data_IF_017919551818
#
_entry.id   IF_017919551818
#
_cell.length_a   1.000
_cell.length_b   1.000
_cell.length_c   1.000
_cell.angle_alpha   90.00
_cell.angle_beta   90.00
_cell.angle_gamma   90.00
#
_symmetry.space_group_name_H-M   'P 1'
#
loop_
_entity.id
_entity.type
_entity.pdbx_description
1 polymer ?
#
# COMPACT_ATOMS: atom_id res chain seq x y z
N UNK A 1 -12.47 10.60 -32.20
CA UNK A 1 -11.75 9.66 -31.78
C UNK A 1 -10.61 10.33 -30.94
N UNK A 2 -10.16 11.90 -31.52
CA UNK A 2 -8.57 11.85 -30.49
C UNK A 2 -9.16 13.26 -29.15
N UNK A 3 -10.56 13.29 -28.83
CA UNK A 3 -10.87 14.13 -27.60
C UNK A 3 -11.12 12.75 -26.17
N UNK A 4 -11.20 11.73 -26.45
CA UNK A 4 -11.20 11.14 -25.16
C UNK A 4 -10.46 9.60 -25.34
N UNK A 5 -9.17 9.58 -26.17
CA UNK A 5 -8.12 9.09 -26.31
C UNK A 5 -7.04 9.15 -26.20
N UNK A 6 -6.04 8.94 -25.41
CA UNK A 6 -4.35 9.13 -25.55
C UNK A 6 -3.78 8.20 -25.57
N UNK A 7 -3.17 8.42 -26.39
CA UNK A 7 -1.36 7.43 -26.59
C UNK A 7 -0.68 7.41 -25.51
N UNK A 8 -0.31 6.12 -24.94
CA UNK A 8 0.63 6.39 -23.56
C UNK A 8 1.75 5.28 -24.09
N UNK A 9 2.98 5.29 -23.81
CA UNK A 9 4.07 4.38 -23.45
C UNK A 9 4.26 4.20 -21.88
N UNK A 10 3.61 2.80 -21.98
CA UNK A 10 4.35 2.14 -20.51
C UNK A 10 5.38 1.15 -20.54
N UNK A 11 6.54 1.56 -19.80
CA UNK A 11 7.56 -0.02 -20.24
C UNK A 11 7.74 0.21 -21.58
N UNK A 12 7.91 0.97 -22.42
CA UNK A 12 8.54 1.24 -23.92
C UNK A 12 7.62 0.47 -24.67
N UNK A 13 6.53 -0.29 -24.03
CA UNK A 13 5.24 -0.96 -25.15
C UNK A 13 3.83 0.55 -24.87
N UNK A 14 3.28 0.12 -26.70
CA UNK A 14 1.98 1.19 -26.96
C UNK A 14 0.78 0.46 -25.89
N UNK A 15 0.19 1.67 -25.76
CA UNK A 15 -1.12 1.71 -25.06
C UNK A 15 -1.67 2.94 -25.20
N UNK A 16 -3.21 2.70 -25.41
CA UNK A 16 -4.24 3.61 -25.25
C UNK A 16 -4.60 4.24 -24.21
N UNK A 17 -5.29 4.90 -23.75
CA UNK A 17 -6.13 5.29 -22.60
C UNK A 17 -7.46 6.15 -22.76
N UNK A 18 -8.23 5.12 -22.52
CA UNK A 18 -9.73 5.90 -22.22
C UNK A 18 -10.37 6.57 -21.13
N UNK A 19 -9.94 7.71 -21.68
CA UNK A 19 -10.57 9.05 -20.66
C UNK A 19 -12.08 8.57 -20.20
N UNK A 20 -12.82 7.91 -21.15
CA UNK A 20 -14.27 7.87 -20.85
C UNK A 20 -14.70 6.55 -19.68
N UNK A 21 -13.40 5.73 -19.75
CA UNK A 21 -13.83 4.35 -19.03
C UNK A 21 -12.57 4.32 -17.87
N UNK A 22 -11.55 5.45 -18.09
CA UNK A 22 -10.21 4.97 -17.66
C UNK A 22 -9.39 3.93 -17.21
N UNK A 23 -9.24 3.74 -18.58
CA UNK A 23 -8.50 2.20 -18.54
C UNK A 23 -7.53 1.91 -19.84
N UNK A 24 -6.27 1.64 -19.64
CA UNK A 24 -5.12 1.77 -19.78
C UNK A 24 -5.19 0.51 -20.99
N UNK A 25 -5.41 0.26 -22.13
CA UNK A 25 -5.38 -0.68 -23.01
C UNK A 25 -4.22 -1.24 -24.03
N UNK A 26 -3.42 -2.48 -24.04
CA UNK A 26 -2.00 -2.25 -24.84
C UNK A 26 -3.20 -2.67 -26.05
N UNK A 27 -2.34 -1.78 -26.99
CA UNK A 27 -2.63 -1.44 -28.46
C UNK A 27 -2.60 -2.57 -29.38
N UNK A 28 -2.44 -4.05 -28.70
CA UNK A 28 -2.42 -5.25 -29.41
C UNK A 28 -3.78 -5.55 -29.83
N UNK A 29 -3.99 -5.99 -31.48
CA UNK A 29 -5.13 -6.68 -31.92
C UNK A 29 -5.51 -7.90 -31.17
N UNK A 30 -4.62 -8.44 -30.37
CA UNK A 30 -4.38 -9.81 -30.26
C UNK A 30 -4.89 -9.23 -28.07
N UNK A 31 -5.12 -8.33 -28.03
CA UNK A 31 -5.58 -8.33 -26.89
C UNK A 31 -7.40 -8.07 -26.67
N UNK A 32 -7.70 -8.80 -26.33
CA UNK A 32 -9.47 -8.88 -26.13
C UNK A 32 -10.28 -7.65 -25.93
N UNK A 33 -9.98 -7.22 -24.73
CA UNK A 33 -10.62 -5.76 -24.11
C UNK A 33 -10.39 -4.70 -25.34
N UNK A 34 -9.24 -4.48 -25.63
CA UNK A 34 -8.84 -3.61 -26.87
C UNK A 34 -9.54 -3.85 -27.95
N UNK A 35 -9.86 -5.34 -28.58
CA UNK A 35 -10.61 -5.46 -29.51
C UNK A 35 -12.24 -5.30 -29.56
N UNK A 36 -12.89 -5.36 -28.34
CA UNK A 36 -13.75 -4.99 -27.94
C UNK A 36 -14.42 -3.68 -27.65
N UNK A 37 -13.25 -3.03 -27.31
CA UNK A 37 -13.47 -1.20 -27.28
C UNK A 37 -13.42 -0.56 -28.91
N UNK A 38 -12.29 -1.11 -29.74
CA UNK A 38 -12.57 -0.82 -31.14
C UNK A 38 -13.83 -0.96 -31.91
N UNK A 39 -14.38 -2.37 -31.89
CA UNK A 39 -15.72 -2.90 -32.25
C UNK A 39 -16.84 -2.10 -31.53
N UNK A 40 -16.62 -1.88 -30.31
CA UNK A 40 -18.08 -1.35 -29.81
C UNK A 40 -18.11 0.02 -29.67
N UNK A 41 -17.03 0.58 -29.62
CA UNK A 41 -17.50 1.81 -29.68
C UNK A 41 -17.08 2.81 -31.26
N UNK A 42 -16.06 2.08 -31.60
CA UNK A 42 -15.91 2.87 -33.46
C UNK A 42 -16.54 1.43 -34.21
N UNK A 43 -17.34 0.78 -34.02
CA UNK A 43 -17.14 0.28 -35.45
C UNK A 43 -16.04 -0.68 -35.86
N UNK A 44 -14.62 -0.93 -35.69
CA UNK A 44 -13.39 -0.68 -35.75
C UNK A 44 -13.32 -2.77 -35.21
N UNK A 45 -13.85 -4.01 -36.69
CA UNK A 45 -13.26 -4.87 -36.58
C UNK A 45 -12.12 -5.27 -36.65
N UNK A 46 -11.25 -6.29 -35.93
CA UNK A 46 -9.60 -6.45 -35.85
C UNK A 46 -9.73 -7.45 -36.85
N UNK A 47 -10.59 -8.00 -38.20
CA UNK A 47 -10.48 -8.46 -39.21
C UNK A 47 -10.38 -7.41 -40.40
N UNK A 48 -10.70 -6.57 -40.29
CA UNK A 48 -10.89 -5.55 -41.42
C UNK A 48 -9.42 -4.75 -41.44
N UNK A 49 -8.83 -5.14 -42.76
CA UNK A 49 -7.29 -4.72 -43.64
C UNK A 49 -7.28 -3.21 -42.94
N UNK A 50 -8.19 -2.12 -42.73
CA UNK A 50 -8.26 -1.52 -42.33
C UNK A 50 -7.82 -0.55 -41.03
N UNK A 51 -8.33 -1.42 -40.16
CA UNK A 51 -8.46 -1.68 -38.82
C UNK A 51 -6.63 -1.96 -38.13
N UNK A 52 -6.45 -3.10 -38.99
CA UNK A 52 -4.90 -3.81 -39.18
C UNK A 52 -4.01 -2.78 -39.14
N UNK A 53 -4.41 -1.49 -40.07
CA UNK A 53 -3.57 -0.63 -40.95
C UNK A 53 -3.34 0.52 -39.70
N UNK A 54 -4.61 0.52 -39.03
CA UNK A 54 -4.70 1.98 -38.55
C UNK A 54 -3.99 2.05 -36.96
N UNK A 55 -4.14 0.66 -36.87
CA UNK A 55 -3.70 0.13 -35.40
C UNK A 55 -1.72 0.31 -35.58
N UNK A 56 -1.56 -0.56 -36.62
CA UNK A 56 -0.13 -0.74 -36.88
C UNK A 56 0.25 0.99 -36.87
N UNK A 57 0.29 1.57 -37.18
CA UNK A 57 0.09 3.13 -37.61
C UNK A 57 0.28 3.75 -36.03
N UNK A 58 -0.59 3.40 -35.23
CA UNK A 58 -0.81 3.95 -33.90
C UNK A 58 0.15 3.46 -32.87
N UNK A 59 0.35 2.16 -33.33
CA UNK A 59 1.47 1.45 -32.34
C UNK A 59 3.03 1.96 -33.00
N UNK A 60 2.96 2.31 -33.71
CA UNK A 60 4.44 2.78 -34.10
C UNK A 60 4.59 4.02 -33.74
N UNK A 61 3.50 5.18 -33.80
CA UNK A 61 3.54 6.84 -33.52
C UNK A 61 3.66 6.67 -31.84
N UNK A 62 2.90 5.56 -31.29
CA UNK A 62 2.85 5.58 -29.52
C UNK A 62 4.05 5.24 -29.48
N UNK A 63 5.13 3.93 -29.84
CA UNK A 63 6.63 4.37 -29.30
C UNK A 63 7.79 5.00 -29.78
N UNK A 64 7.41 5.75 -31.15
CA UNK A 64 8.14 6.71 -31.17
C UNK A 64 7.92 8.25 -30.67
N UNK A 65 6.68 8.55 -30.54
CA UNK A 65 6.08 9.80 -30.27
C UNK A 65 5.20 9.98 -28.71
N UNK A 66 5.13 8.69 -27.82
CA UNK A 66 3.57 8.84 -27.20
C UNK A 66 4.40 9.29 -25.69
N UNK A 67 3.81 10.14 -25.07
CA UNK A 67 4.14 10.16 -23.63
C UNK A 67 4.33 9.23 -23.18
N UNK A 68 5.26 8.84 -22.14
CA UNK A 68 6.00 8.10 -21.08
C UNK A 68 5.15 8.26 -19.91
N UNK A 69 4.36 6.53 -19.59
CA UNK A 69 3.69 6.85 -18.07
C UNK A 69 3.88 5.73 -17.40
N UNK A 70 3.69 6.23 -16.26
CA UNK A 70 3.72 4.89 -15.11
C UNK A 70 2.27 4.32 -14.83
N UNK A 71 2.17 3.32 -14.81
CA UNK A 71 0.64 2.73 -14.12
C UNK A 71 0.99 2.26 -13.20
N UNK A 72 -0.51 2.43 -12.31
CA UNK A 72 -0.15 2.79 -10.76
C UNK A 72 -1.84 2.23 -10.89
N UNK A 73 -1.96 1.74 -9.32
CA UNK A 73 -3.19 1.31 -8.86
C UNK A 73 -3.96 2.22 -8.16
N UNK A 74 -3.33 2.47 -7.14
CA UNK A 74 -3.21 2.72 -5.77
C UNK A 74 -2.86 4.71 -5.37
N UNK A 75 -1.56 4.70 -5.66
CA UNK A 75 -0.63 5.97 -5.24
C UNK A 75 0.47 5.80 -6.19
N UNK A 76 1.20 6.95 -6.52
CA UNK A 76 2.30 7.36 -6.83
C UNK A 76 3.24 8.53 -6.50
N UNK A 77 4.35 8.16 -5.89
CA UNK A 77 4.82 9.43 -5.41
C UNK A 77 5.94 9.62 -6.83
N UNK A 78 6.03 10.72 -7.27
CA UNK A 78 6.58 11.05 -8.25
C UNK A 78 8.05 12.24 -7.57
N UNK A 79 9.13 11.57 -7.72
CA UNK A 79 10.13 12.20 -7.42
C UNK A 79 10.76 13.47 -8.42
N UNK A 80 10.12 13.73 -9.52
CA UNK A 80 10.65 14.87 -9.75
C UNK A 80 10.04 16.03 -9.30
N UNK A 81 8.66 15.94 -9.89
CA UNK A 81 7.57 16.91 -9.20
C UNK A 81 7.85 17.09 -7.64
N UNK A 82 8.25 16.49 -7.04
CA UNK A 82 7.97 16.02 -5.70
C UNK A 82 6.72 15.94 -5.18
N UNK A 83 5.86 15.12 -5.69
CA UNK A 83 4.64 15.14 -5.39
C UNK A 83 3.77 14.27 -5.22
N UNK A 84 2.71 13.87 -4.34
CA UNK A 84 1.98 12.71 -4.48
C UNK A 84 1.02 12.49 -5.08
N UNK A 85 1.00 11.64 -5.93
CA UNK A 85 -0.66 11.71 -6.70
C UNK A 85 -1.51 9.97 -6.11
N UNK A 86 -2.46 10.46 -5.74
CA UNK A 86 -3.66 8.82 -5.29
C UNK A 86 -4.98 8.93 -6.61
N UNK A 87 -4.99 7.60 -6.55
CA UNK A 87 -6.14 7.16 -7.35
C UNK A 87 -7.64 8.03 -6.74
N UNK A 88 -8.64 8.58 -7.27
CA UNK A 88 -9.74 8.90 -6.97
C UNK A 88 -10.72 8.82 -8.09
N UNK A 89 -11.49 7.53 -7.68
CA UNK A 89 -12.68 6.65 -8.67
C UNK A 89 -12.32 6.77 -10.25
N UNK A 90 -13.50 6.77 -11.22
CA UNK A 90 -12.85 6.43 -12.54
C UNK A 90 -12.57 7.98 -12.88
N UNK A 91 -11.42 8.07 -13.45
CA UNK A 91 -10.90 9.08 -14.50
C UNK A 91 -10.38 10.07 -13.66
N UNK A 92 -10.44 10.46 -12.46
CA UNK A 92 -9.85 11.37 -11.57
C UNK A 92 -9.11 10.66 -10.85
N UNK A 93 -8.19 11.65 -10.33
CA UNK A 93 -7.00 12.04 -9.23
C UNK A 93 -6.89 12.68 -8.29
N UNK A 94 -6.05 12.79 -6.93
CA UNK A 94 -5.55 13.55 -6.48
C UNK A 94 -4.21 14.06 -6.70
N UNK A 95 -3.55 15.25 -6.79
CA UNK A 95 -2.28 15.42 -6.56
C UNK A 95 -2.25 16.65 -5.41
N UNK A 96 -1.13 15.62 -4.34
CA UNK A 96 -0.62 16.72 -3.36
C UNK A 96 1.10 16.66 -3.60
N UNK A 97 0.72 18.36 -3.51
CA UNK A 97 2.08 19.47 -3.66
C UNK A 97 2.67 20.08 -2.20
N UNK A 98 2.39 19.70 -0.90
CA UNK A 98 2.44 19.98 0.57
C UNK A 98 1.09 21.25 0.70
N UNK A 99 1.09 22.03 -0.14
CA UNK A 99 0.39 23.08 0.63
C UNK A 99 -1.23 22.75 0.28
N UNK A 100 -1.26 22.63 -0.99
CA UNK A 100 -3.26 22.31 -1.11
C UNK A 100 -3.20 20.33 -2.27
N UNK A 101 -4.29 20.29 -1.66
CA UNK A 101 -4.90 18.58 -2.26
C UNK A 101 -5.73 19.12 -3.47
N UNK A 102 -5.06 19.06 -4.37
CA UNK A 102 -5.61 19.15 -6.34
C UNK A 102 -6.44 17.61 -6.74
N UNK A 103 -7.96 18.35 -7.45
CA UNK A 103 -8.19 16.74 -7.94
C UNK A 103 -8.22 16.89 -9.39
N UNK A 104 -7.07 16.13 -10.33
CA UNK A 104 -6.93 16.41 -11.58
C UNK A 104 -7.24 15.48 -12.27
N UNK A 105 -7.65 15.35 -13.42
CA UNK A 105 -7.88 14.22 -14.83
C UNK A 105 -7.00 13.10 -14.60
N UNK A 106 -7.57 11.42 -14.56
CA UNK A 106 -6.32 10.69 -14.48
C UNK A 106 -5.82 10.55 -15.78
N UNK A 107 -4.20 10.86 -16.23
CA UNK A 107 -3.82 10.96 -17.13
C UNK A 107 -2.94 11.89 -17.66
N UNK A 108 -3.48 12.86 -17.01
CA UNK A 108 -2.97 14.22 -17.23
C UNK A 108 -1.19 14.63 -16.79
N UNK A 109 -1.02 13.74 -15.52
CA UNK A 109 -0.03 14.07 -14.59
C UNK A 109 1.08 12.44 -15.93
N UNK A 110 2.20 12.53 -14.63
CA UNK A 110 3.23 11.41 -15.19
C UNK A 110 2.42 10.13 -14.88
N UNK A 111 1.48 9.85 -14.43
CA UNK A 111 0.65 8.66 -13.85
C UNK A 111 -0.74 8.73 -14.28
N UNK A 112 -1.02 7.07 -15.00
CA UNK A 112 -2.32 6.78 -15.47
C UNK A 112 -2.52 5.66 -14.20
N UNK A 113 -3.52 5.88 -13.10
CA UNK A 113 -4.24 5.19 -12.60
C UNK A 113 -5.14 4.42 -13.15
N UNK A 114 -4.89 2.88 -13.29
CA UNK A 114 -5.66 1.69 -13.81
C UNK A 114 -7.00 1.79 -12.94
N UNK A 115 -8.13 1.13 -13.78
CA UNK A 115 -9.63 0.49 -12.98
C UNK A 115 -9.00 0.21 -11.27
N UNK A 116 -9.50 0.73 -10.24
CA UNK A 116 -9.49 -0.03 -8.94
C UNK A 116 -11.09 -0.29 -8.49
N UNK A 117 -11.22 -1.94 -8.15
CA UNK A 117 -12.55 -2.28 -7.46
C UNK A 117 -13.19 -1.70 -6.48
N UNK A 118 -12.89 -0.59 -6.10
CA UNK A 118 -12.67 0.15 -4.68
C UNK A 118 -14.03 1.29 -5.59
N UNK A 119 -14.70 1.12 -4.54
CA UNK A 119 -15.41 2.82 -4.19
C UNK A 119 -15.13 3.64 -3.43
N UNK A 120 -14.34 4.89 -4.07
CA UNK A 120 -13.94 5.58 -3.34
C UNK A 120 -14.77 6.62 -3.39
N UNK A 121 -15.11 6.86 -2.17
CA UNK A 121 -16.10 8.17 -1.49
C UNK A 121 -15.64 9.41 -1.28
N UNK A 122 -16.41 10.08 -1.69
CA UNK A 122 -15.76 12.15 -1.97
C UNK A 122 -15.12 12.51 -0.48
N UNK A 123 -13.79 12.68 -0.91
CA UNK A 123 -13.39 12.54 0.68
C UNK A 123 -13.59 14.21 1.03
N UNK A 124 -14.11 14.44 2.16
CA UNK A 124 -14.21 15.69 2.87
C UNK A 124 -12.67 16.06 3.26
N UNK A 125 -11.91 16.62 3.08
CA UNK A 125 -10.71 16.91 2.95
C UNK A 125 -10.23 17.97 4.34
N UNK A 126 -9.50 17.89 5.53
CA UNK A 126 -9.70 18.52 6.32
C UNK A 126 -9.00 18.01 7.79
N UNK A 127 -8.91 18.45 8.35
CA UNK A 127 -8.16 17.92 10.02
C UNK A 127 -9.16 18.00 10.95
N UNK A 128 -10.09 17.03 10.71
CA UNK A 128 -11.32 16.66 11.34
C UNK A 128 -11.06 16.12 13.24
N UNK A 129 -9.33 15.49 12.96
CA UNK A 129 -9.23 14.58 14.27
C UNK A 129 -10.01 13.26 14.60
N UNK A 130 -10.09 12.62 13.51
CA UNK A 130 -11.13 11.47 13.69
C UNK A 130 -10.60 10.29 13.12
N UNK A 131 -9.69 10.43 12.17
CA UNK A 131 -8.77 9.44 11.62
C UNK A 131 -8.26 8.46 12.73
N UNK A 132 -7.41 8.94 13.92
CA UNK A 132 -6.45 8.29 14.41
C UNK A 132 -7.72 7.44 15.65
N UNK A 133 -8.71 8.49 16.23
CA UNK A 133 -9.69 7.95 16.93
C UNK A 133 -10.54 6.55 16.37
N UNK A 134 -10.38 6.79 15.36
CA UNK A 134 -11.85 5.97 14.60
C UNK A 134 -10.63 4.42 14.01
N UNK A 135 -9.39 4.96 14.04
CA UNK A 135 -8.81 3.48 13.69
C UNK A 135 -7.11 3.12 14.55
N UNK A 136 -6.68 3.83 15.35
CA UNK A 136 -5.77 3.71 16.49
C UNK A 136 -6.44 4.00 17.60
N UNK A 137 -6.89 4.49 17.99
CA UNK A 137 -6.88 4.97 19.41
C UNK A 137 -7.66 4.13 20.19
N UNK A 138 -9.02 3.46 19.77
CA UNK A 138 -9.88 2.52 20.05
C UNK A 138 -9.12 1.65 20.20
N UNK A 139 -8.12 0.66 20.17
CA UNK A 139 -7.29 -0.13 20.41
C UNK A 139 -7.31 -0.62 21.55
N UNK A 140 -7.08 -1.47 22.55
CA UNK A 140 -5.97 -1.90 23.53
C UNK A 140 -5.07 -2.72 23.57
N UNK A 141 -4.18 -1.62 23.70
CA UNK A 141 -2.69 -2.17 23.47
C UNK A 141 -2.34 -2.86 24.92
N UNK A 142 -1.39 -3.72 24.64
CA UNK A 142 -0.74 -4.89 25.64
C UNK A 142 0.29 -3.96 26.14
N UNK A 143 0.30 -3.57 27.45
CA UNK A 143 1.68 -2.85 27.75
C UNK A 143 1.96 -3.53 29.01
N UNK A 144 2.79 -4.88 28.86
CA UNK A 144 3.52 -5.01 30.21
C UNK A 144 4.71 -4.42 30.44
N UNK A 145 4.61 -4.17 32.15
CA UNK A 145 5.78 -3.62 32.44
C UNK A 145 6.81 -4.81 32.51
N UNK A 146 8.12 -3.69 32.21
CA UNK A 146 9.24 -4.86 32.28
C UNK A 146 10.01 -6.02 31.02
N UNK A 147 9.57 -5.92 30.14
CA UNK A 147 9.59 -6.99 29.11
C UNK A 147 10.00 -5.58 28.04
N UNK A 148 10.21 -4.71 27.77
CA UNK A 148 11.06 -4.10 26.42
C UNK A 148 10.05 -3.80 26.14
N UNK A 149 8.46 -4.05 26.45
CA UNK A 149 7.34 -3.80 25.28
C UNK A 149 6.85 -2.31 25.19
N UNK A 150 6.80 -1.98 23.91
CA UNK A 150 6.57 -0.59 23.48
C UNK A 150 5.42 -0.17 24.63
N UNK A 151 5.67 0.94 25.04
CA UNK A 151 4.20 1.74 25.46
C UNK A 151 2.78 1.96 24.72
N UNK A 152 1.66 2.17 25.00
CA UNK A 152 0.68 2.20 24.06
C UNK A 152 0.78 3.51 23.29
N UNK A 153 1.26 4.64 23.69
CA UNK A 153 1.73 5.50 23.07
C UNK A 153 2.25 5.51 21.64
N UNK A 154 3.42 4.25 22.06
CA UNK A 154 4.69 4.34 20.94
C UNK A 154 3.92 3.33 20.34
N UNK A 155 3.21 2.65 20.53
CA UNK A 155 2.23 1.67 19.17
C UNK A 155 1.48 2.19 18.43
N UNK A 156 0.46 3.20 19.23
CA UNK A 156 -0.09 4.10 18.42
C UNK A 156 0.43 5.02 17.34
N UNK A 157 1.83 5.43 17.80
CA UNK A 157 2.35 6.42 16.77
C UNK A 157 2.96 5.40 15.87
N UNK A 158 3.74 4.36 16.07
CA UNK A 158 3.77 3.38 15.11
C UNK A 158 2.91 2.59 14.10
N UNK A 159 1.81 2.53 14.49
CA UNK A 159 0.62 1.77 14.17
C UNK A 159 0.49 2.73 12.86
N UNK A 160 -0.23 4.52 13.39
CA UNK A 160 -0.41 5.68 12.42
C UNK A 160 0.80 5.78 11.32
N UNK A 161 1.70 5.76 11.72
CA UNK A 161 2.82 5.80 10.76
C UNK A 161 2.85 4.80 9.52
N UNK A 162 2.37 3.77 9.97
CA UNK A 162 2.35 2.74 8.72
C UNK A 162 0.82 3.20 8.43
N UNK A 163 0.08 3.21 8.80
CA UNK A 163 -1.12 3.61 7.74
C UNK A 163 -1.03 4.88 6.58
N UNK A 164 -0.56 6.13 7.67
CA UNK A 164 0.35 7.03 6.49
C UNK A 164 1.18 6.56 5.51
N UNK A 165 1.99 5.60 5.65
CA UNK A 165 3.34 5.22 5.05
C UNK A 165 2.25 4.37 3.91
N UNK A 166 1.38 4.04 3.73
CA UNK A 166 0.46 3.35 2.91
C UNK A 166 -0.22 3.99 1.70
N UNK A 167 0.10 5.28 2.25
CA UNK A 167 0.09 6.37 0.48
C UNK A 167 1.09 6.40 -0.30
N UNK A 168 2.56 6.01 0.31
CA UNK A 168 3.72 6.33 -0.32
C UNK A 168 4.52 4.65 -0.95
N UNK A 169 4.22 4.54 -1.38
CA UNK A 169 4.17 3.05 -1.88
C UNK A 169 5.04 2.37 -2.92
N UNK A 170 5.49 3.79 -3.59
CA UNK A 170 6.71 3.48 -4.65
C UNK A 170 7.64 4.20 -3.79
N UNK A 171 7.52 5.32 -2.89
CA UNK A 171 8.51 5.92 -1.87
C UNK A 171 9.35 5.28 -1.29
N UNK A 172 8.95 3.99 -0.67
CA UNK A 172 9.46 3.50 0.24
C UNK A 172 9.35 1.80 0.15
N UNK A 173 10.75 1.94 -0.52
CA UNK A 173 11.49 0.66 -1.47
C UNK A 173 11.55 -0.73 -0.79
N UNK A 174 11.66 -0.83 0.87
CA UNK A 174 11.52 -1.41 2.13
C UNK A 174 10.18 -1.12 2.84
N UNK A 175 9.29 -1.73 2.56
CA UNK A 175 8.17 -1.62 3.57
C UNK A 175 7.95 -2.58 4.74
N UNK A 176 7.94 -2.04 5.81
CA UNK A 176 7.59 -2.36 7.27
C UNK A 176 6.40 -3.78 6.73
N UNK A 177 6.75 -4.52 7.50
CA UNK A 177 5.62 -5.56 7.93
C UNK A 177 4.73 -5.01 8.98
N UNK A 178 3.75 -5.05 9.02
CA UNK A 178 3.12 -5.19 10.39
C UNK A 178 2.33 -6.11 11.09
N UNK A 179 2.89 -6.73 12.14
CA UNK A 179 2.34 -7.82 12.73
C UNK A 179 2.00 -7.67 14.13
N UNK A 180 0.56 -7.82 13.89
CA UNK A 180 -0.68 -7.84 14.88
C UNK A 180 -0.54 -9.06 15.66
N UNK A 181 0.13 -8.59 17.14
CA UNK A 181 0.03 -9.95 18.15
C UNK A 181 -0.69 -9.92 19.13
N UNK A 182 -1.89 -10.88 19.54
CA UNK A 182 -2.78 -10.88 20.87
C UNK A 182 -3.52 -12.15 20.37
N UNK A 183 -3.86 -12.00 21.77
CA UNK A 183 -5.09 -13.58 21.75
C UNK A 183 -6.19 -13.24 21.43
N UNK A 184 -6.63 -14.46 21.25
CA UNK A 184 -7.99 -14.68 20.68
C UNK A 184 -9.18 -13.19 21.61
N UNK A 185 -10.05 -13.13 19.95
CA UNK A 185 -10.70 -11.74 20.50
C UNK A 185 -10.09 -10.55 21.16
N UNK A 186 -8.91 -10.23 20.79
CA UNK A 186 -8.56 -9.03 21.27
C UNK A 186 -8.65 -7.90 19.82
N UNK A 187 -9.33 -8.41 18.72
CA UNK A 187 -9.50 -7.30 17.51
C UNK A 187 -8.39 -7.36 16.75
N UNK A 188 -7.36 -7.84 16.42
CA UNK A 188 -6.42 -7.65 15.70
C UNK A 188 -6.79 -7.78 14.08
N UNK A 189 -7.67 -8.67 13.27
CA UNK A 189 -8.27 -8.90 12.22
C UNK A 189 -9.29 -7.29 11.96
N UNK A 190 -9.88 -7.01 13.20
CA UNK A 190 -10.48 -6.32 12.83
C UNK A 190 -10.32 -4.69 12.84
N UNK A 191 -9.07 -4.75 13.36
CA UNK A 191 -7.84 -3.32 13.65
C UNK A 191 -7.48 -3.05 11.92
N UNK A 192 -7.03 -4.31 11.33
CA UNK A 192 -6.33 -3.99 9.79
C UNK A 192 -7.64 -3.72 8.99
N UNK A 193 -8.77 -4.35 9.16
CA UNK A 193 -9.69 -4.29 8.62
C UNK A 193 -10.28 -3.04 8.46
N UNK A 194 -10.66 -2.08 9.59
CA UNK A 194 -11.05 -0.75 9.51
C UNK A 194 -10.12 0.32 9.08
N UNK A 195 -9.24 -0.37 8.94
CA UNK A 195 -8.02 0.61 8.05
C UNK A 195 -8.10 0.25 6.41
N UNK A 196 -8.11 -0.92 6.12
CA UNK A 196 -8.78 -0.92 4.57
C UNK A 196 -9.75 -0.58 4.48
N UNK A 197 -11.09 -0.64 5.53
CA UNK A 197 -12.40 -0.14 5.46
C UNK A 197 -12.05 1.38 4.97
N UNK A 198 -11.53 2.03 5.77
CA UNK A 198 -11.23 3.72 5.82
C UNK A 198 -10.55 3.68 4.32
N UNK A 199 -9.32 3.55 3.78
CA UNK A 199 -8.96 3.61 2.68
C UNK A 199 -9.33 3.09 1.41
N UNK A 200 -9.77 2.12 1.72
CA UNK A 200 -10.69 1.12 0.28
C UNK A 200 -11.53 0.93 -0.13
N UNK A 201 -12.80 1.33 0.90
CA UNK A 201 -14.02 0.39 1.27
C UNK A 201 -14.22 -0.76 1.28
N UNK A 202 -13.12 -1.74 1.30
CA UNK A 202 -12.91 -3.17 1.42
C UNK A 202 -12.51 -3.65 2.93
N UNK A 203 -13.49 -4.38 3.33
CA UNK A 203 -13.21 -5.17 4.69
C UNK A 203 -12.84 -6.48 4.75
N UNK A 204 -12.58 -7.41 3.71
CA UNK A 204 -12.08 -8.91 3.65
C UNK A 204 -10.64 -8.84 3.39
N UNK A 205 -10.37 -9.73 4.69
CA UNK A 205 -8.76 -10.22 4.60
C UNK A 205 -8.18 -11.22 3.58
N UNK A 206 -6.95 -11.28 3.21
CA UNK A 206 -6.54 -12.55 2.61
C UNK A 206 -6.72 -13.89 2.76
N UNK A 207 -7.44 -14.86 2.68
CA UNK A 207 -6.74 -16.29 3.11
C UNK A 207 -5.68 -16.79 2.69
N UNK A 208 -4.53 -17.38 2.94
CA UNK A 208 -3.11 -17.45 2.32
C UNK A 208 -3.17 -19.08 3.15
N UNK A 209 -2.80 -19.89 1.88
CA UNK A 209 -2.81 -21.14 1.99
C UNK A 209 -1.09 -21.77 1.68
N UNK A 210 -0.91 -23.00 1.88
CA UNK A 210 0.28 -23.46 1.21
C UNK A 210 0.49 -23.79 -0.25
N UNK A 211 -0.48 -23.76 -0.69
CA UNK A 211 -0.60 -23.77 -2.44
C UNK A 211 -0.55 -21.98 -2.72
N UNK A 212 -0.62 -21.31 -2.50
CA UNK A 212 -0.56 -19.76 -3.10
C UNK A 212 0.62 -19.47 -3.44
N UNK A 213 1.88 -19.99 -3.20
CA UNK A 213 2.98 -19.23 -3.22
C UNK A 213 3.44 -18.71 -4.76
N UNK A 214 3.01 -19.51 -5.91
CA UNK A 214 2.98 -18.90 -7.34
C UNK A 214 1.96 -17.20 -7.48
N UNK A 215 1.11 -17.34 -7.11
CA UNK A 215 0.04 -16.53 -6.92
C UNK A 215 -0.23 -15.26 -5.91
N UNK A 216 0.68 -15.16 -4.84
CA UNK A 216 0.95 -14.62 -3.84
C UNK A 216 1.48 -12.95 -4.18
N UNK A 217 2.44 -12.99 -5.51
CA UNK A 217 2.77 -11.85 -6.06
C UNK A 217 1.72 -10.85 -6.69
N UNK A 218 0.57 -11.80 -7.40
CA UNK A 218 -0.12 -10.98 -7.99
C UNK A 218 -1.67 -10.92 -6.70
N UNK A 219 -1.33 -11.28 -6.17
CA UNK A 219 -2.90 -11.30 -4.97
C UNK A 219 -1.88 -9.94 -4.48
N UNK A 220 -1.02 -9.46 -4.10
CA UNK A 220 -0.49 -8.70 -3.52
C UNK A 220 -0.79 -7.25 -4.02
N UNK A 221 -0.68 -7.15 -5.94
CA UNK A 221 -1.24 -6.32 -7.01
C UNK A 221 -2.46 -5.81 -6.91
N UNK A 222 -3.35 -7.26 -6.35
CA UNK A 222 -4.91 -6.31 -6.05
C UNK A 222 -5.17 -6.14 -4.64
N UNK A 223 -4.09 -6.05 -3.83
CA UNK A 223 -4.67 -5.97 -2.82
C UNK A 223 -3.82 -4.54 -2.07
N UNK A 224 -3.73 -3.73 -3.34
CA UNK A 224 -2.93 -2.28 -3.36
C UNK A 224 -3.47 -1.64 -2.17
N UNK A 225 -4.08 -0.81 -1.45
CA UNK A 225 -2.56 0.14 -0.54
C UNK A 225 -1.71 -1.49 0.56
N UNK A 226 -3.45 -2.28 1.02
CA UNK A 226 -2.81 -2.74 1.89
C UNK A 226 -3.61 -4.49 2.05
N UNK A 227 -2.90 -5.48 1.99
CA UNK A 227 -2.78 -6.54 2.07
C UNK A 227 -2.64 -7.27 3.46
N UNK A 228 -3.95 -7.48 3.73
CA UNK A 228 -4.40 -8.17 5.36
C UNK A 228 -4.16 -10.12 5.46
N UNK A 229 -3.74 -10.49 5.80
CA UNK A 229 -2.73 -12.10 5.61
C UNK A 229 -3.28 -12.14 7.55
N UNK A 230 -4.90 -13.05 7.41
CA UNK A 230 -5.58 -13.42 9.05
C UNK A 230 -5.08 -14.74 9.25
N UNK A 231 -5.04 -14.51 10.42
CA UNK A 231 -4.68 -15.40 11.46
C UNK A 231 -3.37 -16.56 11.24
N UNK A 232 -2.61 -15.88 11.50
CA UNK A 232 -1.00 -16.82 10.65
C UNK A 232 -0.68 -17.24 11.77
N UNK A 233 -0.79 -18.19 12.49
CA UNK A 233 -0.57 -19.05 13.87
C UNK A 233 0.67 -19.97 13.75
N UNK A 234 0.27 -20.77 12.10
CA UNK A 234 1.02 -21.62 11.91
C UNK A 234 2.05 -21.27 11.05
N UNK A 235 3.54 -21.51 11.53
CA UNK A 235 4.45 -21.40 9.91
C UNK A 235 3.93 -21.66 8.35
N UNK A 236 4.19 -21.17 7.35
CA UNK A 236 4.19 -21.54 6.05
C UNK A 236 5.49 -21.02 5.47
N UNK A 237 6.25 -21.59 5.51
CA UNK A 237 7.94 -21.46 4.84
C UNK A 237 7.78 -20.54 3.74
N UNK A 238 7.08 -20.72 2.68
CA UNK A 238 6.92 -20.54 1.60
C UNK A 238 6.62 -18.82 1.79
N UNK A 239 5.88 -18.55 2.43
CA UNK A 239 5.13 -17.13 2.88
C UNK A 239 6.56 -16.50 3.77
N UNK A 240 7.09 -17.27 4.37
CA UNK A 240 8.45 -16.39 5.25
C UNK A 240 9.44 -15.94 4.20
N UNK A 241 9.56 -16.57 3.27
CA UNK A 241 10.95 -16.16 2.33
C UNK A 241 10.32 -15.20 1.62
N UNK A 242 8.66 -15.14 0.73
CA UNK A 242 8.33 -14.20 0.32
C UNK A 242 7.85 -13.16 0.53
N UNK A 243 7.73 -12.73 2.25
CA UNK A 243 7.75 -11.54 3.33
C UNK A 243 9.49 -11.13 3.49
N UNK A 244 10.58 -12.06 3.55
CA UNK A 244 11.72 -11.74 3.38
C UNK A 244 12.32 -11.20 2.13
N UNK A 245 12.12 -11.54 0.74
CA UNK A 245 12.11 -10.85 -0.27
C UNK A 245 11.56 -9.52 -0.61
N UNK A 246 9.90 -9.51 -0.09
CA UNK A 246 9.12 -8.49 -0.66
C UNK A 246 10.18 -7.14 0.50
N UNK A 247 9.89 -7.39 1.78
CA UNK A 247 10.37 -6.39 2.43
C UNK A 247 11.88 -5.87 2.33
N UNK A 248 12.30 -6.48 1.47
CA UNK A 248 14.24 -6.19 0.95
C UNK A 248 13.70 -5.24 -0.20
N UNK A 249 12.97 -4.64 -1.07
CA UNK A 249 12.66 -4.11 -1.71
C UNK A 249 12.37 -4.76 -2.95
N UNK A 250 12.64 -6.28 -2.68
CA UNK A 250 12.52 -7.08 -3.88
C UNK A 250 11.17 -7.78 -4.73
N UNK A 251 11.67 -8.04 -5.61
CA UNK A 251 9.79 -8.34 -6.69
C UNK A 251 10.07 -9.73 -7.53
N UNK A 252 8.90 -10.21 -7.50
CA UNK A 252 9.04 -11.20 -8.48
C UNK A 252 8.91 -11.50 -9.85
N UNK A 253 10.00 -12.49 -10.71
CA UNK A 253 10.08 -12.32 -11.90
C UNK A 253 8.83 -13.29 -12.32
N UNK A 254 7.56 -13.52 -12.51
CA UNK A 254 6.85 -14.22 -13.57
C UNK A 254 6.58 -14.46 -15.03
N UNK A 255 6.79 -15.61 -15.61
CA UNK A 255 6.71 -15.67 -16.94
C UNK A 255 5.30 -15.39 -17.47
N UNK A 256 5.27 -15.01 -18.73
CA UNK A 256 4.23 -14.60 -19.52
C UNK A 256 3.93 -15.82 -20.09
N UNK A 257 2.83 -16.21 -19.94
CA UNK A 257 2.17 -17.17 -20.75
C UNK A 257 2.14 -17.47 -21.91
N UNK A 258 1.84 -18.51 -22.82
CA UNK A 258 2.02 -18.69 -24.37
C UNK A 258 3.42 -17.64 -25.35
N UNK A 259 4.57 -16.97 -24.23
CA UNK A 259 5.60 -16.25 -24.48
C UNK A 259 6.89 -17.30 -24.28
N UNK A 260 7.77 -17.76 -25.35
CA UNK A 260 8.72 -18.64 -24.64
C UNK A 260 9.97 -17.03 -24.55
N UNK A 261 10.04 -15.96 -24.26
CA UNK A 261 11.12 -15.14 -23.81
C UNK A 261 10.34 -14.24 -22.82
N UNK A 262 9.60 -13.87 -22.95
CA UNK A 262 8.76 -12.96 -21.72
C UNK A 262 8.95 -12.84 -20.65
N UNK A 263 8.77 -12.17 -19.98
CA UNK A 263 8.52 -12.19 -18.18
C UNK A 263 8.61 -10.72 -17.72
N UNK A 264 7.41 -11.22 -17.11
CA UNK A 264 7.00 -9.71 -16.50
C UNK A 264 7.52 -9.84 -14.71
N UNK A 265 8.10 -8.33 -14.61
CA UNK A 265 8.27 -8.43 -13.25
C UNK A 265 7.66 -7.59 -12.66
N UNK A 266 7.14 -8.21 -11.42
CA UNK A 266 5.90 -7.44 -10.44
C UNK A 266 6.76 -6.92 -9.30
N UNK A 267 6.34 -5.89 -9.40
CA UNK A 267 6.65 -5.13 -7.51
C UNK A 267 5.50 -4.79 -7.12
N UNK A 268 4.60 -5.64 -6.38
CA UNK A 268 3.71 -4.57 -5.59
C UNK A 268 3.96 -3.68 -4.98
N UNK A 269 2.83 -2.60 -4.75
CA UNK A 269 3.03 -1.72 -3.59
C UNK A 269 2.10 -1.60 -2.13
N UNK A 270 1.57 -2.82 -1.92
CA UNK A 270 0.51 -3.33 -1.16
C UNK A 270 1.85 -3.18 0.96
N UNK A 271 1.19 -2.77 1.30
CA UNK A 271 1.49 -2.96 2.83
C UNK A 271 0.90 -4.15 3.01
N UNK A 272 2.07 -4.88 4.01
CA UNK A 272 1.50 -6.33 4.49
C UNK A 272 1.17 -5.99 6.02
N UNK A 273 0.04 -6.64 6.80
CA UNK A 273 -0.41 -6.64 7.76
C UNK A 273 -0.75 -8.05 8.22
N UNK A 274 -0.42 -8.61 9.05
CA UNK A 274 -0.41 -9.84 9.32
C UNK A 274 -0.88 -9.69 11.27
N UNK A 275 -2.19 -10.84 11.02
CA UNK A 275 -2.59 -11.35 12.48
C UNK A 275 -1.94 -12.82 12.85
N UNK A 276 -1.55 -12.88 14.10
CA UNK A 276 -1.46 -13.97 15.08
C UNK A 276 -1.48 -13.82 16.33
N UNK A 277 -1.73 -15.05 17.19
CA UNK A 277 -1.27 -15.25 18.05
C UNK A 277 0.25 -15.83 18.92
N UNK A 278 1.20 -16.20 18.36
CA UNK A 278 2.15 -16.55 18.07
C UNK A 278 3.39 -16.01 17.28
N UNK A 279 4.06 -14.78 17.43
CA UNK A 279 4.72 -14.09 16.65
C UNK A 279 6.13 -14.60 16.57
N UNK A 280 6.42 -15.91 16.86
CA UNK A 280 7.76 -16.69 17.23
C UNK A 280 7.89 -17.33 15.97
N UNK A 281 6.42 -17.49 14.69
CA UNK A 281 6.71 -17.38 13.28
C UNK A 281 7.46 -16.68 12.85
N UNK A 282 7.71 -14.94 12.89
CA UNK A 282 8.33 -14.48 12.20
C UNK A 282 9.85 -13.77 13.26
N UNK A 283 10.37 -14.64 13.78
CA UNK A 283 11.48 -14.46 14.96
C UNK A 283 12.91 -14.40 14.17
N UNK A 284 12.39 -14.89 12.46
CA UNK A 284 13.79 -15.22 11.88
C UNK A 284 14.66 -13.55 11.76
N UNK A 285 15.86 -13.75 11.70
CA UNK A 285 16.21 -12.24 11.93
C UNK A 285 15.94 -11.14 10.88
N UNK A 286 15.97 -11.72 9.57
CA UNK A 286 15.48 -10.80 8.08
C UNK A 286 14.75 -10.92 7.88
N UNK A 287 13.77 -11.34 8.87
CA UNK A 287 11.78 -11.13 8.58
C UNK A 287 12.06 -9.68 10.22
N UNK A 288 12.60 -10.25 10.75
CA UNK A 288 12.59 -9.27 12.42
C UNK A 288 13.01 -7.86 12.13
N UNK A 289 14.03 -7.83 11.62
CA UNK A 289 14.04 -6.14 11.19
C UNK A 289 13.42 -5.66 10.18
N UNK A 290 12.62 -5.95 10.04
CA UNK A 290 11.66 -5.54 9.39
C UNK A 290 9.83 -5.21 9.78
N UNK A 291 9.91 -5.95 10.81
CA UNK A 291 8.81 -6.50 11.87
C UNK A 291 8.44 -4.96 12.30
N UNK A 292 6.82 -4.46 12.08
CA UNK A 292 6.61 -3.43 13.23
C UNK A 292 5.90 -4.75 14.24
N UNK A 293 5.83 -4.46 15.46
CA UNK A 293 4.49 -5.33 16.62
C UNK A 293 4.35 -4.50 17.26
N UNK A 294 2.99 -5.01 16.91
CA UNK A 294 1.75 -4.16 17.41
C UNK A 294 1.15 -5.52 18.57
N UNK A 295 0.85 -5.25 19.94
CA UNK A 295 0.55 -6.38 20.61
C UNK A 295 -1.10 -5.42 21.24
N UNK A 296 -2.09 -6.09 21.31
CA UNK A 296 -3.18 -6.10 21.25
C UNK A 296 -3.66 -6.52 22.51
N UNK A 297 -4.08 -6.49 23.47
CA UNK A 297 -4.39 -7.29 24.71
C UNK A 297 -6.20 -7.44 24.53
N UNK A 298 -6.52 -8.73 24.98
CA UNK A 298 -8.17 -8.93 25.61
C UNK A 298 -9.11 -7.87 25.00
N UNK A 299 -9.77 -7.76 24.63
CA UNK A 299 -10.91 -7.16 24.72
C UNK A 299 -12.31 -7.29 25.80
N UNK A 300 -12.55 -6.95 26.76
CA UNK A 300 -13.18 -7.17 27.65
C UNK A 300 -14.70 -6.92 27.06
N UNK A 301 -15.01 -5.99 26.36
CA UNK A 301 -16.48 -5.60 25.98
C UNK A 301 -16.35 -5.61 24.36
N UNK A 302 -16.66 -6.67 23.51
CA UNK A 302 -16.75 -6.75 22.24
C UNK A 302 -17.89 -5.71 21.26
N UNK A 303 -17.88 -5.01 20.55
CA UNK A 303 -18.91 -4.55 19.95
C UNK A 303 -19.19 -5.58 18.41
N UNK A 304 -20.15 -5.61 17.90
CA UNK A 304 -20.20 -6.30 16.66
C UNK A 304 -19.56 -5.91 15.58
N UNK A 305 -18.24 -6.38 15.40
CA UNK A 305 -17.72 -6.40 13.82
C UNK A 305 -18.23 -5.64 13.05
N UNK A 306 -19.49 -6.18 12.59
CA UNK A 306 -20.25 -5.56 11.20
C UNK A 306 -20.78 -3.91 11.48
N UNK A 307 -21.02 -4.08 12.83
CA UNK A 307 -21.64 -2.55 12.98
C UNK A 307 -20.19 -1.76 13.32
N UNK A 308 -19.37 -2.04 13.13
CA UNK A 308 -17.98 -1.35 13.60
C UNK A 308 -17.35 -0.92 12.45
N UNK A 309 -17.20 -1.90 11.60
CA UNK A 309 -16.94 -1.53 9.97
C UNK A 309 -17.94 -1.01 9.37
N UNK A 310 -19.39 -1.25 9.61
CA UNK A 310 -20.71 -0.11 8.95
C UNK A 310 -20.15 1.04 9.35
N UNK A 311 -20.09 1.63 10.64
CA UNK A 311 -19.30 3.01 11.25
C UNK A 311 -17.95 3.78 10.31
N UNK A 312 -17.01 2.94 10.18
CA UNK A 312 -16.11 3.34 9.62
C UNK A 312 -16.23 3.59 8.11
N UNK A 313 -17.20 2.35 7.35
CA UNK A 313 -17.84 2.94 6.00
C UNK A 313 -18.37 4.28 6.07
N UNK A 314 -19.59 4.78 6.77
CA UNK A 314 -20.14 5.82 6.79
C UNK A 314 -18.98 6.87 7.45
N UNK A 315 -18.03 6.75 8.18
CA UNK A 315 -17.46 8.11 8.02
C UNK A 315 -16.33 8.39 7.21
N UNK A 316 -16.09 7.24 6.26
CA UNK A 316 -15.13 7.27 5.53
C UNK A 316 -14.52 8.92 4.58
N UNK A 317 -15.72 9.55 3.83
CA UNK A 317 -15.97 10.65 3.34
C UNK A 317 -14.57 11.39 4.10
N UNK A 318 -14.60 11.43 6.02
CA UNK A 318 -14.18 12.19 6.55
C UNK A 318 -13.08 11.91 7.22
N UNK A 319 -12.71 10.34 6.84
CA UNK A 319 -11.40 9.33 7.87
C UNK A 319 -10.47 9.37 6.65
N UNK A 320 -10.85 9.36 5.44
CA UNK A 320 -10.51 9.53 3.78
C UNK A 320 -9.81 10.78 3.75
N UNK A 321 -10.26 11.42 3.85
CA UNK A 321 -10.24 13.32 3.47
C UNK A 321 -9.25 13.78 5.04
N UNK A 322 -9.47 13.71 6.25
CA UNK A 322 -8.37 13.65 7.02
C UNK A 322 -6.83 13.00 6.95
N UNK A 323 -6.71 11.81 6.12
CA UNK A 323 -5.85 11.06 5.82
C UNK A 323 -4.97 11.55 5.15
N UNK A 324 -6.10 12.09 3.68
CA UNK A 324 -5.33 12.98 2.41
C UNK A 324 -4.96 13.98 3.18
N UNK A 325 -5.21 14.79 4.22
CA UNK A 325 -4.74 16.05 4.68
C UNK A 325 -3.59 15.58 5.48
N UNK A 326 -3.58 14.69 5.88
CA UNK A 326 -2.30 14.07 6.74
C UNK A 326 -1.33 13.96 6.04
N UNK A 327 -1.41 13.51 4.88
CA UNK A 327 -0.54 12.82 3.86
C UNK A 327 0.44 14.38 3.22
N UNK A 328 -0.41 15.34 2.64
CA UNK A 328 -0.05 16.33 1.86
C UNK A 328 0.61 17.26 3.23
N UNK A 329 0.69 17.08 4.04
CA UNK A 329 1.77 17.54 5.71
C UNK A 329 2.54 16.89 5.41
N UNK A 330 2.81 15.73 5.20
CA UNK A 330 3.82 15.12 5.15
C UNK A 330 4.81 15.29 3.79
N UNK A 331 3.97 15.22 2.72
CA UNK A 331 4.29 15.92 1.56
C UNK A 331 5.14 16.97 1.96
N UNK A 332 4.47 17.92 2.23
CA UNK A 332 5.19 19.08 2.71
C UNK A 332 6.22 19.64 3.44
N UNK A 333 6.66 18.31 4.46
CA UNK A 333 7.83 18.40 5.49
C UNK A 333 8.74 17.70 4.32
N UNK A 334 8.56 16.68 3.38
CA UNK A 334 9.03 16.15 3.06
C UNK A 334 9.86 16.89 1.66
N UNK A 335 9.55 17.54 1.35
CA UNK A 335 9.79 18.95 0.39
C UNK A 335 10.85 20.09 0.97
N UNK A 336 10.71 20.12 2.51
CA UNK A 336 11.25 21.32 2.73
C UNK A 336 12.36 20.93 3.78
N UNK A 337 12.11 19.77 4.39
CA UNK A 337 13.47 19.22 5.42
C UNK A 337 14.23 18.02 4.81
N UNK A 338 15.52 18.55 4.91
CA UNK A 338 16.54 17.69 4.56
C UNK A 338 16.69 16.65 5.90
N UNK A 339 16.18 15.59 5.89
CA UNK A 339 16.38 14.45 6.41
C UNK A 339 17.96 13.95 6.81
N UNK A 340 19.06 14.34 7.03
CA UNK A 340 20.20 14.34 7.10
C UNK A 340 21.19 13.31 8.36
N UNK A 341 19.78 12.57 8.71
CA UNK A 341 20.57 11.86 10.44
C UNK A 341 20.47 10.39 9.39
N UNK A 342 21.69 9.98 9.70
CA UNK A 342 22.03 8.57 10.01
C UNK A 342 21.26 8.05 10.92
N UNK A 343 20.24 6.91 10.81
CA UNK A 343 19.73 6.22 12.00
C UNK A 343 20.09 5.10 11.86
N UNK A 344 20.30 4.22 13.12
CA UNK A 344 20.64 3.11 13.35
C UNK A 344 19.66 2.24 13.17
N UNK A 345 18.54 2.43 12.21
CA UNK A 345 17.25 2.00 11.91
C UNK A 345 17.68 1.75 10.53
N UNK A 346 17.32 0.07 10.38
CA UNK A 346 17.72 -0.33 9.07
C UNK A 346 16.46 -0.50 7.85
N UNK A 347 15.54 0.50 8.31
CA UNK A 347 14.54 0.84 7.42
C UNK A 347 14.17 2.36 7.33
N UNK A 348 15.79 3.03 6.90
CA UNK A 348 15.46 4.86 7.42
C UNK A 348 14.20 5.65 6.55
N UNK A 349 13.99 4.89 5.25
CA UNK A 349 12.20 5.71 4.55
C UNK A 349 11.26 5.76 5.52
N UNK A 350 11.20 4.23 6.41
CA UNK A 350 9.82 4.33 7.59
C UNK A 350 10.23 5.22 8.35
N UNK A 351 11.49 5.27 9.35
CA UNK A 351 11.55 5.89 10.09
C UNK A 351 11.54 7.29 9.77
N UNK A 352 11.42 7.49 8.84
CA UNK A 352 11.86 9.15 7.95
C UNK A 352 9.63 9.81 8.04
N UNK A 353 9.35 8.23 7.98
CA UNK A 353 7.49 8.53 8.30
C UNK A 353 7.28 8.69 9.29
N UNK A 354 8.09 7.96 11.01
CA UNK A 354 7.48 8.16 11.71
C UNK A 354 7.99 9.38 12.45
N UNK A 355 8.90 9.98 12.22
CA UNK A 355 9.58 11.53 12.30
C UNK A 355 8.36 12.29 11.73
N UNK A 356 7.80 12.40 10.30
CA UNK A 356 6.87 13.09 9.80
C UNK A 356 5.75 12.92 10.52
N UNK A 357 5.47 11.88 11.15
CA UNK A 357 3.90 11.78 11.68
C UNK A 357 3.56 12.01 13.03
N UNK A 358 5.24 12.44 13.58
CA UNK A 358 5.05 12.79 15.14
C UNK A 358 4.93 14.60 15.32
N UNK A 359 5.62 14.84 14.24
CA UNK A 359 6.00 16.20 13.84
C UNK A 359 4.51 16.81 13.47
N UNK A 360 3.67 16.18 12.57
CA UNK A 360 2.10 16.64 11.89
C UNK A 360 1.16 16.40 13.04
N UNK A 361 1.50 15.66 14.21
CA UNK A 361 0.48 15.33 15.70
C UNK A 361 1.11 16.55 16.49
N UNK A 362 2.33 17.49 16.61
CA UNK A 362 2.88 18.13 17.08
C UNK A 362 3.91 17.94 18.38
N UNK A 363 4.34 16.14 18.04
CA UNK A 363 5.41 15.84 19.33
C UNK A 363 6.65 16.35 18.50
N UNK A 364 7.53 16.38 19.61
CA UNK A 364 9.06 16.49 19.26
C UNK A 364 9.74 15.30 18.60
N UNK A 365 10.58 15.26 17.92
CA UNK A 365 11.74 14.92 17.22
C UNK A 365 12.03 13.47 18.38
N UNK A 366 12.53 13.67 19.60
CA UNK A 366 12.96 13.23 20.77
C UNK A 366 12.19 12.30 20.74
N UNK A 367 10.60 12.34 20.64
CA UNK A 367 9.83 10.93 21.06
C UNK A 367 9.92 10.01 20.17
N UNK A 368 10.03 10.70 18.82
CA UNK A 368 10.07 9.77 17.39
C UNK A 368 11.76 9.52 17.72
N UNK A 369 12.48 9.35 18.19
CA UNK A 369 13.92 8.66 17.74
C UNK A 369 13.55 7.98 19.51
N UNK A 370 13.37 8.51 20.40
CA UNK A 370 12.86 7.15 21.21
C UNK A 370 12.09 5.99 21.29
N UNK A 371 11.12 6.44 20.46
CA UNK A 371 10.66 5.29 20.06
C UNK A 371 10.89 4.51 19.11
N UNK A 372 11.83 4.74 17.59
CA UNK A 372 12.28 4.01 17.06
C UNK A 372 13.31 3.45 17.67
N UNK A 373 14.25 3.52 18.94
CA UNK A 373 15.31 2.91 19.55
C UNK A 373 14.73 2.07 20.11
N UNK A 374 13.41 2.52 20.85
CA UNK A 374 12.64 1.65 21.51
C UNK A 374 12.13 0.09 20.67
N UNK A 375 11.64 0.53 19.90
CA UNK A 375 11.09 -0.28 18.72
C UNK A 375 12.33 -1.25 17.93
N UNK A 376 13.41 -0.88 17.78
CA UNK A 376 14.74 -1.62 18.04
C UNK A 376 14.72 -2.66 18.60
N UNK A 377 14.81 -2.45 20.03
CA UNK A 377 15.50 -3.04 20.94
C UNK A 377 14.14 -4.58 21.07
N UNK A 378 13.02 -3.99 21.08
CA UNK A 378 11.95 -4.99 21.01
C UNK A 378 12.09 -6.24 19.83
N UNK A 379 13.02 -5.81 18.75
CA UNK A 379 12.90 -6.69 17.72
C UNK A 379 14.11 -7.68 18.15
N UNK A 380 15.18 -6.86 18.57
CA UNK A 380 16.45 -7.61 18.77
C UNK A 380 15.91 -8.67 20.11
N UNK A 381 15.05 -8.32 20.79
CA UNK A 381 14.68 -9.28 22.04
C UNK A 381 13.89 -10.44 21.51
N UNK A 382 12.75 -10.35 20.42
CA UNK A 382 11.96 -10.97 19.72
C UNK A 382 13.16 -12.24 19.01
N UNK A 383 14.26 -11.65 18.58
CA UNK A 383 15.10 -12.27 18.06
C UNK A 383 15.96 -13.29 19.11
N UNK A 384 16.67 -12.75 19.91
CA UNK A 384 17.22 -13.56 20.99
C UNK A 384 16.28 -14.60 21.75
N UNK A 385 15.05 -14.23 22.08
CA UNK A 385 14.21 -15.44 22.26
C UNK A 385 14.17 -16.77 21.67
N UNK A 386 14.77 -16.87 20.50
CA UNK A 386 14.40 -18.28 20.10
C UNK A 386 16.61 -19.01 19.98
N UNK A 387 17.35 -18.32 20.37
CA UNK A 387 18.68 -18.60 20.61
C UNK A 387 18.68 -19.47 21.90
N UNK A 388 18.96 -21.00 20.90
CA UNK A 388 19.17 -22.59 21.66
C UNK A 388 20.10 -22.06 23.00
N UNK A 389 20.95 -21.12 22.93
CA UNK A 389 22.23 -20.49 23.83
C UNK A 389 21.21 -20.18 25.36
N UNK A 390 20.56 -19.55 25.39
CA UNK A 390 20.14 -18.63 26.00
C UNK A 390 19.27 -19.40 27.21
N UNK A 391 18.83 -20.93 26.81
CA UNK A 391 17.81 -22.02 27.35
C UNK A 391 18.75 -22.41 28.55
N UNK A 392 20.45 -22.32 28.34
CA UNK A 392 21.58 -22.89 28.92
C UNK A 392 22.23 -21.76 29.78
N UNK A 393 21.82 -20.78 29.86
CA UNK A 393 22.34 -19.70 30.93
C UNK A 393 21.28 -19.56 32.20
#
# INVERSE_FOLDING_TARGET
IEASLKLFRKKGQPHLFDRLACELYPTYLRHAPFRVLLASRYGLLHTDPLTRGVTAVMESYTVTSGRRVTGERFSYWDRSSQCLYLAHGPGHLYRLDGDTVHEEVNGAGPVVFLPIEHDIAQPDIGPHGELAGALVDDLQYATETGSGILSAADQRLLFLSWILACGFGNRLPAKPLLLMEGDHASGKTLALQRVQAALTGRTLPMTIGSKDEEDFPTMLLHETPIAIVDNQDTPIEWLRDAIATYTTAGGWRKRVFYTRTESLWIKPQAFIGITTRNPATYRRPDIADRCLLIRLAHRSVQGSPERILANVLEKRPRLYGEWLWMLNRIVKLMRTTEVTENFPYRMVDFAQMVIFTARILGLDDSAAHTLLHAAQAERDELVLEDDPLLDLL
#
